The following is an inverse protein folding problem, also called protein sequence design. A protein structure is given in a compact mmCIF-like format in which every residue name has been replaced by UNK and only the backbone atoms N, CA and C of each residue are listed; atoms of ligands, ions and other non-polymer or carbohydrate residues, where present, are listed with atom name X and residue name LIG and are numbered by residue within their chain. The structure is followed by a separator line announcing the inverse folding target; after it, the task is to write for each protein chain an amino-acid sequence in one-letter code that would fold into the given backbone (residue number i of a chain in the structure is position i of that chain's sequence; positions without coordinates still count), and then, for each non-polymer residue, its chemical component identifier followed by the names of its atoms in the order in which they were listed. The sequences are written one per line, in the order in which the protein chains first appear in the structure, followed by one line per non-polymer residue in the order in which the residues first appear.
data_IF_883148130164
#
_entry.id   IF_883148130164
#
_cell.length_a   1.000
_cell.length_b   1.000
_cell.length_c   1.000
_cell.angle_alpha   90.00
_cell.angle_beta   90.00
_cell.angle_gamma   90.00
#
_symmetry.space_group_name_H-M   'P 1'
#
loop_
_entity.id
_entity.type
_entity.pdbx_description
1 polymer ?
#
# COMPACT_ATOMS: atom_id res chain seq x y z
N UNK A 1 14.44 -106.43 12.65
CA UNK A 1 15.99 -106.55 11.99
C UNK A 1 17.14 -105.91 11.83
N UNK A 2 18.02 -105.78 13.13
CA UNK A 2 18.84 -104.89 12.80
C UNK A 2 20.20 -105.34 12.51
N UNK A 3 21.09 -104.21 11.27
CA UNK A 3 22.45 -104.89 11.69
C UNK A 3 23.14 -103.39 11.18
N UNK A 4 23.81 -103.13 11.99
CA UNK A 4 25.05 -101.17 11.61
C UNK A 4 26.08 -101.25 11.41
N UNK A 5 26.24 -100.24 10.89
CA UNK A 5 27.57 -99.69 10.64
C UNK A 5 28.20 -98.18 10.67
N UNK A 6 28.95 -98.31 12.13
CA UNK A 6 29.53 -96.87 12.25
C UNK A 6 31.06 -97.42 11.63
N UNK A 7 31.67 -96.34 11.33
CA UNK A 7 33.07 -95.80 11.38
C UNK A 7 33.50 -94.78 11.25
N UNK A 8 33.97 -93.89 12.60
CA UNK A 8 34.86 -92.81 12.27
C UNK A 8 34.93 -91.46 11.76
N UNK A 9 35.76 -90.80 12.40
CA UNK A 9 35.32 -88.72 11.79
C UNK A 9 37.04 -88.73 10.95
N UNK A 10 36.94 -88.42 10.19
CA UNK A 10 38.00 -87.36 9.15
C UNK A 10 37.84 -86.18 9.49
N UNK A 11 39.17 -86.10 10.50
CA UNK A 11 39.80 -84.48 10.31
C UNK A 11 40.59 -84.03 8.82
N UNK A 12 40.05 -83.44 8.19
CA UNK A 12 41.00 -82.63 7.31
C UNK A 12 40.82 -81.28 7.68
N UNK A 13 41.24 -80.75 8.32
CA UNK A 13 41.72 -78.90 8.17
C UNK A 13 42.58 -78.56 6.91
N UNK A 14 42.31 -78.08 5.95
CA UNK A 14 43.01 -77.33 5.01
C UNK A 14 41.97 -76.27 4.40
N UNK A 15 42.91 -74.98 5.27
CA UNK A 15 41.67 -73.50 4.55
C UNK A 15 42.39 -73.16 3.51
N UNK A 16 41.44 -72.86 2.57
CA UNK A 16 41.66 -71.30 1.74
C UNK A 16 40.89 -70.22 1.98
N UNK A 17 41.65 -69.49 2.81
CA UNK A 17 41.18 -68.22 3.19
C UNK A 17 41.28 -67.05 1.93
N UNK A 18 39.94 -67.20 1.55
CA UNK A 18 39.58 -65.71 0.72
C UNK A 18 38.71 -64.63 1.58
N UNK A 19 39.23 -64.51 2.69
CA UNK A 19 38.83 -62.99 3.15
C UNK A 19 38.55 -61.70 3.27
N UNK A 20 39.85 -61.46 1.66
CA UNK A 20 40.32 -60.13 1.51
C UNK A 20 38.93 -59.52 0.71
N UNK A 21 38.63 -60.10 -0.02
CA UNK A 21 37.31 -59.53 -1.02
C UNK A 21 35.89 -59.22 -0.27
N UNK A 22 35.62 -59.85 0.60
CA UNK A 22 34.55 -59.83 1.69
C UNK A 22 34.73 -58.32 2.22
N UNK A 23 35.71 -58.09 3.06
CA UNK A 23 35.99 -57.28 3.76
C UNK A 23 35.85 -55.99 2.70
N UNK A 24 36.49 -56.04 1.56
CA UNK A 24 36.43 -54.58 0.50
C UNK A 24 35.25 -54.64 -0.35
N UNK A 25 34.15 -55.03 -0.29
CA UNK A 25 33.35 -55.48 -0.87
C UNK A 25 31.92 -54.73 0.48
N UNK A 26 32.18 -55.36 1.44
CA UNK A 26 31.58 -54.44 2.69
C UNK A 26 31.68 -53.26 3.04
N UNK A 27 33.14 -52.72 2.56
CA UNK A 27 33.46 -51.41 2.82
C UNK A 27 33.23 -50.29 1.97
N UNK A 28 32.79 -50.96 0.36
CA UNK A 28 32.43 -50.29 -0.46
C UNK A 28 31.02 -50.38 -0.51
N UNK A 29 30.25 -50.65 -0.34
CA UNK A 29 29.19 -50.71 -0.08
C UNK A 29 28.56 -49.99 1.29
N UNK A 30 29.33 -49.97 2.39
CA UNK A 30 29.11 -48.56 3.13
C UNK A 30 29.42 -47.48 2.84
N UNK A 31 30.47 -47.04 1.81
CA UNK A 31 30.66 -46.10 1.70
C UNK A 31 29.49 -45.43 0.96
N UNK A 32 29.11 -45.99 -0.21
CA UNK A 32 27.97 -46.16 -1.21
C UNK A 32 26.85 -45.19 -0.39
N UNK A 33 26.67 -46.41 0.73
CA UNK A 33 25.39 -46.54 1.90
C UNK A 33 25.64 -44.81 2.41
N UNK A 34 26.58 -44.60 2.81
CA UNK A 34 26.68 -43.18 3.78
C UNK A 34 26.83 -41.87 2.71
N UNK A 35 27.31 -42.03 1.57
CA UNK A 35 27.47 -41.61 0.18
C UNK A 35 25.92 -41.02 0.01
N UNK A 36 25.02 -41.98 -0.11
CA UNK A 36 23.29 -41.85 -0.47
C UNK A 36 22.74 -41.46 0.69
N UNK A 37 22.73 -41.37 1.50
CA UNK A 37 22.41 -41.07 3.42
C UNK A 37 22.65 -39.38 3.23
N UNK A 38 24.08 -39.31 2.96
CA UNK A 38 24.77 -37.70 2.76
C UNK A 38 24.01 -36.93 1.39
N UNK A 39 23.63 -37.51 0.48
CA UNK A 39 22.85 -37.01 -0.70
C UNK A 39 21.63 -36.32 -0.31
N UNK A 40 20.92 -37.48 0.45
CA UNK A 40 19.39 -37.36 1.07
C UNK A 40 19.53 -36.31 1.78
N UNK A 41 20.02 -36.39 3.02
CA UNK A 41 20.29 -34.95 3.83
C UNK A 41 20.64 -33.71 2.62
N UNK A 42 21.52 -33.80 2.43
CA UNK A 42 21.87 -32.43 1.51
C UNK A 42 20.34 -31.95 0.60
N UNK A 43 19.65 -32.77 -0.37
CA UNK A 43 18.47 -32.99 -0.89
C UNK A 43 17.16 -32.39 0.27
N UNK A 44 17.29 -33.08 1.11
CA UNK A 44 16.19 -32.76 2.07
C UNK A 44 16.59 -31.17 2.69
N UNK A 45 17.39 -30.64 3.21
CA UNK A 45 18.01 -29.31 3.76
C UNK A 45 17.87 -28.42 2.65
N UNK A 46 18.19 -28.76 1.36
CA UNK A 46 17.59 -27.47 0.32
C UNK A 46 16.45 -27.64 0.37
N UNK A 47 15.43 -28.48 0.80
CA UNK A 47 13.81 -28.41 0.40
C UNK A 47 13.56 -27.81 1.12
N UNK A 48 14.00 -27.81 2.28
CA UNK A 48 13.31 -27.34 3.91
C UNK A 48 13.63 -25.73 3.46
N UNK A 49 15.10 -25.23 3.38
CA UNK A 49 15.41 -23.95 2.95
C UNK A 49 14.79 -23.29 1.81
N UNK A 50 14.36 -23.53 0.48
CA UNK A 50 13.71 -23.47 -0.23
C UNK A 50 12.27 -23.63 0.11
N UNK A 51 11.84 -24.03 1.11
CA UNK A 51 10.61 -24.22 1.23
C UNK A 51 9.80 -22.60 2.48
N UNK A 52 11.44 -22.99 3.68
CA UNK A 52 11.28 -21.13 4.15
C UNK A 52 11.54 -20.05 3.51
N UNK A 53 12.14 -20.16 2.61
CA UNK A 53 12.14 -19.12 1.61
C UNK A 53 11.20 -18.92 0.85
N UNK A 54 10.44 -19.62 0.45
CA UNK A 54 9.13 -19.15 -0.42
C UNK A 54 7.97 -18.85 0.32
N UNK A 55 7.67 -19.33 1.94
CA UNK A 55 6.98 -19.57 2.70
C UNK A 55 7.18 -17.83 3.44
N UNK A 56 8.11 -16.96 3.40
CA UNK A 56 8.95 -15.97 3.83
C UNK A 56 8.51 -15.12 2.75
N UNK A 57 8.97 -15.27 1.34
CA UNK A 57 8.27 -14.62 -0.16
C UNK A 57 6.75 -14.69 0.42
N UNK A 58 6.20 -15.49 0.44
CA UNK A 58 4.58 -15.31 0.53
C UNK A 58 4.12 -14.57 1.25
N UNK A 59 4.70 -14.84 2.49
CA UNK A 59 4.50 -13.80 3.48
C UNK A 59 4.57 -12.67 4.06
N UNK A 60 5.68 -11.81 2.95
CA UNK A 60 5.95 -10.37 3.04
C UNK A 60 5.62 -9.61 1.64
N UNK A 61 5.51 -10.41 0.22
CA UNK A 61 4.94 -9.79 -0.41
C UNK A 61 3.48 -9.54 -0.47
N UNK A 62 2.70 -11.03 -0.28
CA UNK A 62 0.96 -10.74 0.00
C UNK A 62 1.10 -9.87 1.18
N UNK A 63 1.56 -9.83 2.45
CA UNK A 63 0.80 -9.16 3.06
C UNK A 63 0.50 -7.69 3.08
N UNK A 64 1.73 -6.85 2.35
CA UNK A 64 1.46 -5.51 2.26
C UNK A 64 0.38 -5.22 0.84
N UNK A 65 0.48 -6.11 0.11
CA UNK A 65 -0.69 -6.47 -0.89
C UNK A 65 -1.96 -6.36 -0.55
N UNK A 66 -2.37 -7.56 0.03
CA UNK A 66 -3.50 -8.07 0.34
C UNK A 66 -4.10 -6.16 1.86
N UNK A 67 -2.76 -6.72 2.54
CA UNK A 67 -3.08 -5.20 3.48
C UNK A 67 -3.99 -4.58 2.84
N UNK A 68 -2.92 -3.70 1.62
CA UNK A 68 -3.18 -2.77 1.14
C UNK A 68 -4.64 -2.82 0.15
N UNK A 69 -5.45 -3.93 -0.07
CA UNK A 69 -6.07 -4.10 -1.28
C UNK A 69 -7.60 -4.43 0.03
N UNK A 70 -7.03 -5.01 1.38
CA UNK A 70 -8.09 -5.13 2.60
C UNK A 70 -8.48 -3.78 3.33
N UNK A 71 -7.66 -2.87 3.07
CA UNK A 71 -7.90 -1.65 3.63
C UNK A 71 -8.75 -1.26 2.67
N UNK A 72 -8.21 -1.25 1.58
CA UNK A 72 -9.22 -0.42 0.43
C UNK A 72 -10.62 -1.31 0.14
N UNK A 73 -11.20 -2.21 0.43
CA UNK A 73 -12.11 -2.56 0.49
C UNK A 73 -12.70 -3.09 1.76
N UNK A 74 -12.18 -2.74 2.78
CA UNK A 74 -13.20 -2.59 4.22
C UNK A 74 -13.38 -0.93 4.23
N UNK A 75 -12.97 0.01 3.28
CA UNK A 75 -13.80 1.36 3.31
C UNK A 75 -15.16 0.97 2.85
N UNK A 76 -16.45 0.79 3.72
CA UNK A 76 -17.59 0.67 3.51
C UNK A 76 -17.88 2.17 3.43
N UNK A 77 -18.11 2.01 2.00
CA UNK A 77 -18.06 3.91 1.42
C UNK A 77 -18.88 4.87 2.31
N UNK A 78 -18.37 5.28 2.66
CA UNK A 78 -18.55 6.96 3.33
C UNK A 78 -18.39 8.14 2.35
N UNK A 79 -19.40 8.45 1.49
CA UNK A 79 -19.32 8.99 0.75
C UNK A 79 -19.29 10.67 1.08
N UNK A 80 -18.12 11.40 1.06
CA UNK A 80 -17.85 12.62 1.67
C UNK A 80 -18.48 13.54 0.46
N UNK A 81 -19.42 14.52 1.61
CA UNK A 81 -20.14 15.42 0.91
C UNK A 81 -19.87 16.69 -0.42
N UNK A 82 -18.36 16.30 -0.12
CA UNK A 82 -17.09 17.18 -0.84
C UNK A 82 -15.93 16.74 -0.81
N UNK A 83 -15.38 17.31 -1.91
CA UNK A 83 -14.06 16.76 -2.74
C UNK A 83 -13.26 17.26 -1.60
N UNK A 84 -13.51 18.25 -1.36
CA UNK A 84 -12.06 18.93 -0.45
C UNK A 84 -12.02 18.34 1.23
N UNK A 85 -13.33 17.71 1.36
CA UNK A 85 -13.14 16.62 2.85
C UNK A 85 -12.70 15.66 2.68
N UNK A 86 -12.52 14.18 1.85
CA UNK A 86 -12.32 13.49 1.06
C UNK A 86 -10.83 13.53 1.19
N UNK A 87 -9.79 14.89 0.49
CA UNK A 87 -8.76 14.94 0.02
C UNK A 87 -7.85 15.51 1.40
N UNK A 88 -8.64 15.84 2.34
CA UNK A 88 -8.77 16.06 4.20
C UNK A 88 -8.29 15.11 4.81
N UNK A 89 -9.41 14.04 4.58
CA UNK A 89 -9.35 13.12 5.04
C UNK A 89 -8.42 12.00 4.95
N UNK A 90 -8.05 12.06 3.31
CA UNK A 90 -7.03 10.73 2.96
C UNK A 90 -6.11 11.20 3.39
N UNK A 91 -5.26 12.64 3.08
CA UNK A 91 -4.15 13.26 3.97
C UNK A 91 -4.31 12.71 5.37
N UNK A 92 -5.38 12.69 5.85
CA UNK A 92 -5.08 12.51 7.77
C UNK A 92 -5.39 11.16 7.94
N UNK A 93 -5.89 10.13 7.14
CA UNK A 93 -5.62 8.79 7.24
C UNK A 93 -3.95 8.42 7.38
N UNK A 94 -3.71 8.75 5.66
CA UNK A 94 -2.23 8.56 5.13
C UNK A 94 -1.12 8.83 6.54
N UNK A 95 -1.35 10.46 6.75
CA UNK A 95 -0.44 11.00 7.82
C UNK A 95 -0.60 9.73 9.27
N UNK A 96 -1.67 9.88 9.93
CA UNK A 96 -2.03 9.10 10.93
C UNK A 96 -1.35 8.02 10.38
N UNK A 97 -1.50 6.83 9.72
CA UNK A 97 -0.35 5.57 9.60
C UNK A 97 1.11 5.83 9.61
N UNK A 98 1.80 6.79 8.92
CA UNK A 98 3.06 7.22 8.74
C UNK A 98 3.44 7.27 10.49
N UNK A 99 2.67 8.03 11.11
CA UNK A 99 3.09 8.64 12.71
C UNK A 99 3.38 7.44 14.05
N UNK A 100 2.17 6.81 13.65
CA UNK A 100 1.87 5.11 14.15
C UNK A 100 3.00 4.28 13.61
N UNK A 101 3.47 4.20 12.63
CA UNK A 101 4.55 3.49 12.61
C UNK A 101 5.96 4.26 13.28
N UNK A 102 6.35 5.13 13.45
CA UNK A 102 7.53 5.73 14.14
C UNK A 102 6.94 5.40 15.45
N UNK A 103 5.93 5.72 16.34
CA UNK A 103 5.39 5.43 17.65
C UNK A 103 5.49 4.05 17.74
N UNK A 104 5.35 3.11 16.93
CA UNK A 104 5.73 1.92 17.08
C UNK A 104 6.92 1.16 16.84
N UNK A 105 8.12 1.98 16.18
CA UNK A 105 9.40 1.92 16.01
C UNK A 105 9.83 2.08 17.27
N UNK A 106 9.71 3.67 17.39
CA UNK A 106 10.21 4.34 18.88
C UNK A 106 9.58 3.09 19.96
N UNK A 107 8.46 2.49 20.35
CA UNK A 107 8.49 1.42 21.20
C UNK A 107 9.14 0.46 21.18
N UNK A 108 9.46 -0.56 20.15
CA UNK A 108 10.22 -1.44 20.23
C UNK A 108 11.55 -1.47 20.10
N UNK A 109 12.00 -0.09 20.21
CA UNK A 109 13.29 0.42 20.41
C UNK A 109 13.43 0.46 22.27
N UNK A 110 12.61 0.92 22.80
CA UNK A 110 12.68 1.33 23.92
C UNK A 110 12.75 -0.21 24.85
N UNK A 111 11.61 -1.16 23.61
CA UNK A 111 11.58 -2.74 24.64
C UNK A 111 13.45 -3.41 24.91
N UNK A 112 14.31 -3.01 23.71
CA UNK A 112 15.38 -3.48 23.93
C UNK A 112 16.45 -2.12 24.22
N UNK A 113 15.74 -1.41 24.58
CA UNK A 113 16.90 -0.62 25.59
C UNK A 113 17.95 0.71 24.88
N UNK A 114 17.61 0.35 23.16
CA UNK A 114 18.11 0.90 22.20
C UNK A 114 17.19 2.85 22.26
N UNK A 115 17.61 3.32 23.55
CA UNK A 115 16.90 4.85 23.42
C UNK A 115 17.37 5.44 22.70
N UNK A 116 18.77 5.75 22.04
CA UNK A 116 19.19 6.80 20.93
C UNK A 116 17.96 6.33 19.43
N UNK A 117 17.69 5.18 19.05
CA UNK A 117 16.81 4.44 18.14
C UNK A 117 15.46 5.21 18.71
N UNK A 118 14.90 4.97 19.78
CA UNK A 118 13.78 5.64 20.11
C UNK A 118 13.59 7.15 20.15
N UNK A 119 14.73 8.02 20.36
CA UNK A 119 14.63 9.24 19.99
C UNK A 119 14.69 9.86 19.17
N UNK A 120 15.33 9.31 17.86
CA UNK A 120 15.15 9.39 16.05
C UNK A 120 14.13 9.40 15.85
N UNK A 121 12.91 8.46 16.21
CA UNK A 121 11.87 7.80 15.67
C UNK A 121 10.92 8.75 16.31
N UNK A 122 11.04 9.28 17.53
CA UNK A 122 10.33 10.53 17.90
C UNK A 122 10.46 11.56 17.51
N UNK A 123 11.81 12.05 17.17
CA UNK A 123 11.99 13.55 16.35
C UNK A 123 11.29 13.27 14.88
N UNK A 124 11.55 12.09 14.43
CA UNK A 124 10.95 11.69 12.72
C UNK A 124 9.11 12.19 13.11
N UNK A 125 8.50 11.17 14.20
CA UNK A 125 6.93 11.69 14.26
C UNK A 125 6.88 13.03 14.56
N UNK A 126 7.73 13.62 15.34
CA UNK A 126 7.25 15.07 15.49
C UNK A 126 7.71 16.16 13.93
N UNK A 127 8.08 16.01 13.05
CA UNK A 127 8.83 16.34 11.98
C UNK A 127 7.43 16.22 11.14
N UNK A 128 6.59 14.99 11.60
CA UNK A 128 5.78 14.68 10.37
C UNK A 128 4.11 15.35 10.74
N UNK A 129 4.12 15.43 12.01
CA UNK A 129 3.00 16.32 12.96
C UNK A 129 2.97 17.79 12.25
N UNK A 130 4.10 17.84 12.58
CA UNK A 130 4.77 19.30 12.28
C UNK A 130 4.53 19.65 10.41
N UNK A 131 4.87 18.75 9.58
CA UNK A 131 4.98 19.24 8.35
C UNK A 131 3.40 18.94 7.90
N UNK A 132 2.21 17.86 8.66
CA UNK A 132 1.09 18.18 8.62
C UNK A 132 0.09 19.53 8.73
N UNK A 133 0.64 19.93 9.79
CA UNK A 133 0.35 21.40 10.42
C UNK A 133 0.13 22.71 9.31
N UNK A 134 1.67 22.15 8.95
CA UNK A 134 1.87 23.16 7.48
C UNK A 134 1.22 23.50 6.30
N UNK A 135 1.06 21.52 5.75
CA UNK A 135 0.12 21.59 4.90
C UNK A 135 -1.52 22.10 4.92
N UNK A 136 -2.00 21.66 6.14
CA UNK A 136 -3.41 22.16 6.37
C UNK A 136 -2.99 23.85 6.17
N UNK A 137 -2.15 24.60 6.79
CA UNK A 137 -2.12 25.92 6.52
C UNK A 137 -2.17 26.30 5.01
N UNK A 138 -1.22 25.93 4.16
CA UNK A 138 -0.91 25.77 2.98
C UNK A 138 -2.29 25.64 2.22
N UNK A 139 -2.99 25.10 2.96
CA UNK A 139 -4.78 24.44 1.76
C UNK A 139 -5.75 25.25 2.11
N UNK A 140 -5.33 26.29 3.81
CA UNK A 140 -6.62 26.86 4.17
C UNK A 140 -6.54 28.57 3.24
N UNK A 141 -5.10 28.54 3.77
CA UNK A 141 -4.20 29.92 2.56
C UNK A 141 -4.32 30.15 1.42
N UNK A 142 -4.19 29.41 0.37
CA UNK A 142 -4.09 29.07 -0.71
C UNK A 142 -5.69 29.43 -1.49
N UNK A 143 -5.51 29.85 -2.51
CA UNK A 143 -6.73 29.92 -3.63
C UNK A 143 -6.94 28.78 -4.36
N UNK A 144 -6.36 27.91 -4.04
CA UNK A 144 -5.92 26.37 -4.92
C UNK A 144 -6.56 25.01 -4.32
N UNK A 145 -6.51 25.69 -2.66
CA UNK A 145 -6.13 24.64 -1.23
C UNK A 145 -5.76 23.28 -1.76
N UNK A 146 -6.29 22.00 -2.02
CA UNK A 146 -5.35 20.80 -1.93
C UNK A 146 -4.85 20.98 -3.39
N UNK A 147 -5.07 21.02 -4.18
CA UNK A 147 -4.65 21.25 -5.41
C UNK A 147 -2.93 22.16 -5.61
N UNK A 148 -3.04 22.85 -4.59
CA UNK A 148 -1.58 23.48 -4.08
C UNK A 148 -1.11 22.68 -4.08
N UNK A 149 -1.14 21.82 -2.31
CA UNK A 149 -0.90 21.15 -1.43
C UNK A 149 0.01 19.69 -2.52
N UNK A 150 -1.32 19.37 -3.12
CA UNK A 150 -0.32 18.21 -4.01
C UNK A 150 0.83 18.60 -4.85
N UNK A 151 1.13 19.75 -5.29
CA UNK A 151 1.63 20.29 -5.91
C UNK A 151 2.82 20.68 -5.20
N UNK A 152 2.85 20.78 -4.03
CA UNK A 152 3.88 21.27 -2.85
C UNK A 152 4.75 20.24 -2.63
N UNK A 153 3.95 19.23 -2.16
CA UNK A 153 4.48 17.86 -1.91
C UNK A 153 5.52 17.13 -2.83
N UNK A 154 4.79 17.61 -4.39
CA UNK A 154 5.70 16.80 -5.39
C UNK A 154 6.64 17.60 -5.67
N UNK A 155 6.93 18.56 -5.36
CA UNK A 155 7.96 19.61 -6.06
C UNK A 155 9.38 18.90 -4.70
N UNK A 156 10.35 18.41 -5.75
CA UNK A 156 11.72 17.72 -5.55
C UNK A 156 12.33 18.38 -5.71
N UNK A 157 12.91 19.58 -6.30
CA UNK A 157 14.03 20.64 -6.42
C UNK A 157 14.36 21.36 -4.66
N UNK A 158 15.33 20.73 -4.01
CA UNK A 158 16.03 21.70 -3.23
C UNK A 158 16.37 22.85 -3.13
N UNK A 159 16.09 23.59 -2.28
CA UNK A 159 17.03 24.49 -1.48
C UNK A 159 15.94 24.94 -0.22
N UNK A 160 16.17 24.37 0.89
CA UNK A 160 15.69 24.45 2.50
C UNK A 160 15.61 26.45 2.38
N UNK A 161 15.54 27.57 1.56
CA UNK A 161 15.61 28.53 1.85
C UNK A 161 14.49 29.06 1.09
N UNK A 162 13.69 28.93 0.64
CA UNK A 162 12.54 29.23 -0.24
C UNK A 162 11.31 28.59 -0.13
N UNK A 163 10.78 28.43 1.40
CA UNK A 163 9.24 28.05 1.15
C UNK A 163 8.26 28.59 0.61
N UNK A 164 8.51 29.87 0.79
CA UNK A 164 7.44 30.80 0.06
C UNK A 164 7.43 30.98 -1.55
N UNK A 165 9.16 31.01 -2.03
CA UNK A 165 8.89 30.31 -3.83
C UNK A 165 8.53 29.55 -3.74
N UNK A 166 8.62 27.86 -3.24
CA UNK A 166 7.59 26.95 -3.15
C UNK A 166 6.40 26.76 -3.26
N UNK A 167 5.76 27.55 -2.01
CA UNK A 167 4.33 27.48 -2.32
C UNK A 167 4.06 28.74 -3.89
N UNK A 168 4.57 29.49 -3.84
CA UNK A 168 4.24 30.27 -5.24
C UNK A 168 4.50 29.43 -6.18
N UNK A 169 5.33 28.59 -6.79
CA UNK A 169 5.37 27.67 -7.48
C UNK A 169 4.61 26.77 -7.82
N UNK A 170 3.96 26.35 -6.62
CA UNK A 170 2.83 25.22 -6.30
C UNK A 170 1.64 26.03 -6.97
N UNK A 171 1.45 27.22 -6.11
CA UNK A 171 0.07 27.59 -6.26
C UNK A 171 0.07 28.08 -7.85
N UNK A 172 0.75 28.21 -8.70
CA UNK A 172 0.78 28.82 -10.15
C UNK A 172 0.86 27.29 -11.07
N UNK A 173 1.41 26.31 -10.61
CA UNK A 173 1.00 24.69 -11.32
C UNK A 173 -0.32 24.43 -10.65
N UNK A 174 -1.06 24.78 -9.78
CA UNK A 174 -2.02 24.41 -9.54
C UNK A 174 -2.70 25.46 -10.21
N UNK A 175 -3.20 26.71 -10.42
CA UNK A 175 -3.39 27.11 -11.33
C UNK A 175 -3.78 26.79 -12.57
N UNK A 176 -2.56 26.66 -13.01
CA UNK A 176 -2.36 26.37 -14.62
C UNK A 176 -3.66 24.43 -14.54
N UNK A 177 -3.14 23.67 -14.28
CA UNK A 177 -4.01 22.41 -13.72
C UNK A 177 -5.24 22.97 -14.14
N UNK A 178 -5.62 23.64 -12.93
CA UNK A 178 -7.03 23.56 -12.47
C UNK A 178 -7.90 24.66 -13.97
N UNK A 179 -7.21 25.32 -14.57
CA UNK A 179 -7.28 26.40 -15.65
C UNK A 179 -7.60 25.01 -17.00
N UNK A 180 -6.12 24.59 -17.21
CA UNK A 180 -6.54 23.67 -18.63
C UNK A 180 -7.42 22.43 -18.46
N UNK A 181 -7.86 22.19 -17.18
CA UNK A 181 -9.24 21.31 -16.93
C UNK A 181 -10.15 21.70 -17.17
N UNK A 182 -10.66 23.14 -16.76
CA UNK A 182 -11.74 23.62 -17.38
C UNK A 182 -11.92 23.92 -18.51
N UNK A 183 -10.84 24.10 -19.37
CA UNK A 183 -10.79 24.35 -20.90
C UNK A 183 -11.14 23.06 -21.94
N UNK A 184 -10.08 22.38 -21.11
CA UNK A 184 -10.79 20.51 -22.38
C UNK A 184 -12.31 20.56 -21.38
N UNK A 185 -12.70 20.76 -20.23
CA UNK A 185 -14.08 20.51 -20.17
C UNK A 185 -15.02 20.86 -21.18
N UNK A 186 -14.57 22.56 -21.40
CA UNK A 186 -15.56 23.56 -22.30
C UNK A 186 -15.20 22.87 -23.71
N UNK A 187 -13.59 22.37 -24.20
CA UNK A 187 -13.93 21.96 -25.49
C UNK A 187 -14.89 20.79 -25.73
N UNK A 188 -14.86 19.68 -24.48
CA UNK A 188 -15.81 18.42 -24.99
C UNK A 188 -17.15 18.99 -25.27
N UNK A 189 -17.69 19.73 -24.25
CA UNK A 189 -19.09 20.34 -24.53
C UNK A 189 -19.73 20.90 -25.71
N UNK A 190 -18.41 21.64 -26.58
CA UNK A 190 -18.61 22.07 -27.74
C UNK A 190 -18.40 21.54 -28.47
N UNK A 191 -17.89 19.89 -28.77
CA UNK A 191 -17.65 18.90 -29.68
C UNK A 191 -19.34 18.45 -29.62
N UNK A 192 -19.94 18.48 -28.40
CA UNK A 192 -21.09 17.61 -28.52
C UNK A 192 -22.42 18.52 -29.06
N UNK A 193 -22.07 19.73 -28.67
CA UNK A 193 -23.28 20.83 -29.02
C UNK A 193 -22.78 21.13 -30.91
N UNK A 194 -21.67 20.41 -30.88
CA UNK A 194 -22.23 20.77 -32.79
C UNK A 194 -22.09 19.13 -33.38
N UNK A 195 -22.80 18.34 -32.88
CA UNK A 195 -23.53 16.95 -33.60
C UNK A 195 -24.39 17.43 -34.57
N UNK A 196 -24.20 17.27 -35.98
CA UNK A 196 -24.93 17.37 -37.07
C UNK A 196 -26.00 16.35 -36.92
N UNK A 197 -27.43 17.35 -36.72
CA UNK A 197 -28.69 16.29 -36.75
C UNK A 197 -28.16 14.79 -36.91
N UNK A 198 -28.38 13.58 -36.61
CA UNK A 198 -28.92 11.84 -37.50
C UNK A 198 -29.41 11.96 -38.39
N UNK A 199 -29.11 12.00 -39.76
CA UNK A 199 -30.09 11.87 -40.75
C UNK A 199 -31.17 11.04 -40.66
N UNK A 200 -32.10 12.01 -40.98
CA UNK A 200 -33.90 11.70 -40.46
C UNK A 200 -33.75 10.52 -41.49
N UNK A 201 -34.41 9.57 -40.50
CA UNK A 201 -34.84 8.26 -41.10
C UNK A 201 -36.30 8.14 -40.69
N UNK A 202 -37.11 8.41 -42.02
CA UNK A 202 -38.42 8.05 -42.54
C UNK A 202 -39.43 7.29 -41.68
N UNK A 203 -38.70 6.15 -41.26
CA UNK A 203 -39.20 4.75 -41.10
C UNK A 203 -39.71 4.57 -39.52
N UNK A 204 -39.56 5.79 -38.78
CA UNK A 204 -39.69 5.91 -37.03
C UNK A 204 -41.35 6.74 -37.21
N UNK A 205 -42.54 6.37 -37.23
CA UNK A 205 -43.77 6.19 -36.98
C UNK A 205 -43.49 7.26 -35.07
N UNK A 206 -44.31 8.33 -35.34
CA UNK A 206 -44.26 9.18 -34.37
C UNK A 206 -44.97 8.43 -33.02
N UNK A 207 -44.12 8.63 -31.32
CA UNK A 207 -44.93 8.51 -30.74
C UNK A 207 -44.64 9.97 -29.52
N UNK A 208 -45.25 10.96 -29.72
CA UNK A 208 -45.00 12.21 -28.54
C UNK A 208 -45.19 11.58 -27.44
N UNK A 209 -44.03 12.22 -26.41
CA UNK A 209 -44.15 12.07 -25.17
C UNK A 209 -45.30 13.56 -24.64
N UNK A 210 -46.21 13.67 -23.70
CA UNK A 210 -46.59 14.35 -23.55
C UNK A 210 -45.90 15.61 -22.63
N UNK A 211 -46.70 16.44 -22.61
CA UNK A 211 -45.85 17.68 -22.02
C UNK A 211 -46.31 17.31 -20.63
N UNK A 212 -45.70 17.27 -19.42
CA UNK A 212 -45.98 17.35 -18.12
C UNK A 212 -44.91 19.02 -17.81
N UNK A 213 -45.44 20.15 -17.78
CA UNK A 213 -44.67 21.09 -17.18
C UNK A 213 -45.11 21.34 -15.64
N UNK A 214 -43.79 20.98 -15.10
CA UNK A 214 -44.24 21.44 -13.73
C UNK A 214 -42.80 22.90 -13.65
N UNK A 215 -42.79 23.86 -13.36
CA UNK A 215 -41.94 24.96 -13.02
C UNK A 215 -41.58 25.28 -11.61
N UNK A 216 -40.29 25.12 -11.27
CA UNK A 216 -39.60 26.14 -9.90
C UNK A 216 -38.34 24.95 -10.13
N UNK A 217 -37.24 25.99 -10.19
CA UNK A 217 -36.43 27.23 -9.71
C UNK A 217 -35.68 27.48 -10.40
N UNK A 218 -35.69 28.54 -10.84
CA UNK A 218 -34.17 29.67 -11.23
C UNK A 218 -32.86 29.21 -11.10
N UNK A 219 -32.54 29.45 -12.76
CA UNK A 219 -31.26 29.58 -13.45
C UNK A 219 -31.18 30.98 -13.47
N UNK A 220 -30.12 31.52 -12.45
CA UNK A 220 -29.77 33.04 -12.65
C UNK A 220 -28.21 33.14 -13.15
N UNK A 221 -27.94 32.71 -14.29
CA UNK A 221 -26.84 33.50 -14.98
C UNK A 221 -26.45 34.84 -14.46
N UNK A 222 -25.47 35.19 -13.91
CA UNK A 222 -25.45 36.93 -14.01
C UNK A 222 -24.25 37.44 -12.83
N UNK A 223 -22.81 37.29 -12.91
CA UNK A 223 -22.26 38.81 -12.70
C UNK A 223 -21.47 38.71 -11.46
N UNK A 224 -20.46 39.54 -11.47
CA UNK A 224 -19.56 39.83 -10.15
C UNK A 224 -19.10 39.14 -9.23
N UNK A 225 -17.78 38.99 -9.43
CA UNK A 225 -16.36 39.14 -8.15
C UNK A 225 -15.83 39.63 -8.15
N UNK A 226 -14.74 40.62 -8.45
CA UNK A 226 -15.59 42.05 -7.62
C UNK A 226 -15.32 41.27 -6.16
N UNK A 227 -14.19 41.66 -5.56
CA UNK A 227 -13.34 41.47 -4.07
C UNK A 227 -14.45 41.69 -2.91
N UNK A 228 -15.12 40.71 -2.19
CA UNK A 228 -16.11 40.69 -1.74
C UNK A 228 -15.51 38.95 -0.42
N UNK A 229 -15.50 39.38 0.49
CA UNK A 229 -15.19 38.75 1.80
C UNK A 229 -15.19 37.08 1.29
N UNK A 230 -14.37 36.40 1.89
CA UNK A 230 -13.77 34.63 1.69
C UNK A 230 -15.09 34.22 2.75
N UNK A 231 -16.90 34.08 2.01
CA UNK A 231 -17.47 33.34 3.05
C UNK A 231 -17.18 31.69 2.89
N UNK A 232 -16.21 31.85 4.54
CA UNK A 232 -16.03 30.63 5.22
C UNK A 232 -17.02 29.30 5.18
N UNK A 233 -16.95 28.82 4.23
CA UNK A 233 -17.86 27.19 3.81
C UNK A 233 -18.56 27.10 4.99
N UNK A 234 -19.43 26.21 5.80
CA UNK A 234 -19.90 25.59 6.90
C UNK A 234 -18.88 24.96 7.61
N UNK A 235 -17.77 24.33 6.57
CA UNK A 235 -17.11 23.04 7.10
C UNK A 235 -15.93 23.54 8.25
N UNK A 236 -15.41 24.72 8.21
CA UNK A 236 -14.36 25.44 8.96
C UNK A 236 -14.55 25.84 10.66
N UNK A 237 -15.82 25.36 10.91
CA UNK A 237 -16.20 24.90 12.20
C UNK A 237 -15.28 23.97 12.65
N UNK A 238 -14.21 24.13 13.07
CA UNK A 238 -12.59 23.32 13.95
C UNK A 238 -13.75 23.18 14.97
N UNK A 239 -14.41 22.44 15.57
CA UNK A 239 -14.94 21.59 16.97
C UNK A 239 -13.26 21.53 17.49
N UNK A 240 -12.59 22.34 17.78
CA UNK A 240 -11.33 22.09 18.79
C UNK A 240 -11.27 20.85 19.49
N UNK A 241 -12.94 19.97 19.58
CA UNK A 241 -13.00 18.90 20.48
C UNK A 241 -12.70 17.84 19.53
N UNK A 242 -12.42 17.89 18.36
CA UNK A 242 -11.81 16.70 17.41
C UNK A 242 -9.98 16.89 17.79
N UNK A 243 -9.48 17.75 17.43
CA UNK A 243 -8.19 17.74 18.09
C UNK A 243 -8.25 16.99 19.45
N UNK A 244 -8.70 17.28 20.23
CA UNK A 244 -8.81 17.15 21.92
C UNK A 244 -9.04 15.69 22.21
N UNK A 245 -10.62 14.81 21.74
CA UNK A 245 -10.65 13.51 21.27
C UNK A 245 -9.38 12.35 21.03
N UNK A 246 -8.35 12.99 19.94
CA UNK A 246 -7.35 12.45 19.68
C UNK A 246 -6.21 12.11 20.84
N UNK A 247 -6.53 13.12 21.69
CA UNK A 247 -5.11 13.51 22.78
C UNK A 247 -6.23 12.38 23.98
N UNK A 248 -6.94 12.66 23.99
CA UNK A 248 -7.81 12.30 25.32
C UNK A 248 -7.92 10.70 25.41
N UNK A 249 -7.98 9.81 24.30
CA UNK A 249 -8.03 8.36 23.87
C UNK A 249 -7.06 7.50 23.79
N UNK A 250 -5.65 8.08 24.57
CA UNK A 250 -4.48 7.67 24.75
C UNK A 250 -3.61 7.92 26.53
N UNK A 251 -4.55 8.08 27.03
CA UNK A 251 -4.87 8.54 28.83
C UNK A 251 -5.61 7.29 29.47
N UNK A 252 -5.59 6.13 29.26
CA UNK A 252 -5.78 4.84 30.06
C UNK A 252 -5.40 3.66 29.57
#
# INVERSE_FOLDING_TARGET
MPLPGQNAPDLREEGSSNTGSDGFHSLVQQAVADSMASVTMQISSLIDTRFDNFKKQFTEENSSSVEAAVKRAKRARFVFQSKGNEQQFEHAESHAESVLDKLESAKGALDVNATSKAKTASEEGIALVTKRMMVIKIADKSQYSWATVQEYLSDKLASDSEDEKRLFRSERRAEKKVNDSKKKCSQKYQHQRFQPYPPFNPNHRSSLPASDANSNTGSRFGRDLGVRGRQIGPCFKLSVNLLLLLFLNCLD
#
